data_IF_700332804373
#
_entry.id   IF_700332804373
#
_cell.length_a   1.000
_cell.length_b   1.000
_cell.length_c   1.000
_cell.angle_alpha   90.00
_cell.angle_beta   90.00
_cell.angle_gamma   90.00
#
_symmetry.space_group_name_H-M   'P 1'
#
loop_
_entity.id
_entity.type
_entity.pdbx_description
1 polymer ?
#
# COMPACT_ATOMS: atom_id res chain seq x y z
N UNK A 1 -20.59 11.05 8.87
CA UNK A 1 -20.22 11.56 7.84
C UNK A 1 -18.78 12.56 7.68
N UNK A 2 -18.13 12.32 7.03
CA UNK A 2 -17.06 13.41 7.50
C UNK A 2 -17.05 14.48 6.66
N UNK A 3 -17.71 15.70 7.56
CA UNK A 3 -17.69 16.39 6.23
C UNK A 3 -16.23 17.96 6.22
N UNK A 4 -15.53 16.91 5.91
CA UNK A 4 -14.18 17.71 5.98
C UNK A 4 -13.58 16.85 4.68
N UNK A 5 -13.43 18.05 3.69
CA UNK A 5 -12.55 17.04 2.51
C UNK A 5 -11.02 17.12 2.86
N UNK A 6 -10.51 15.86 2.94
CA UNK A 6 -8.83 15.42 2.89
C UNK A 6 -8.46 15.00 1.46
N UNK A 7 -7.05 15.57 2.03
CA UNK A 7 -5.61 15.11 0.54
C UNK A 7 -4.84 13.84 1.19
N UNK A 8 -5.37 12.96 0.37
CA UNK A 8 -4.91 11.43 0.85
C UNK A 8 -4.18 10.98 -0.39
N UNK A 9 -2.63 10.24 0.15
CA UNK A 9 -1.89 9.73 -0.41
C UNK A 9 -2.55 8.39 -0.22
N UNK A 10 -2.07 7.72 -1.83
CA UNK A 10 -2.35 6.08 -1.49
C UNK A 10 -1.16 5.42 -2.29
N UNK A 11 -0.24 4.30 -1.54
CA UNK A 11 0.66 3.69 -1.95
C UNK A 11 0.28 2.46 -2.73
N UNK A 12 0.76 2.18 -3.80
CA UNK A 12 0.63 0.81 -4.41
C UNK A 12 1.94 0.13 -4.46
N UNK A 13 2.09 -0.82 -3.76
CA UNK A 13 2.67 -1.78 -3.27
C UNK A 13 3.62 -1.87 -4.80
N UNK A 14 3.10 -2.40 -5.79
CA UNK A 14 3.44 -3.29 -7.41
C UNK A 14 3.26 -2.24 -7.91
N UNK A 15 4.36 -2.59 -9.49
CA UNK A 15 4.29 -2.35 -10.83
C UNK A 15 2.98 -1.68 -11.73
N UNK A 16 3.01 -0.18 -11.84
CA UNK A 16 1.11 -0.21 -12.14
C UNK A 16 1.36 -0.21 -13.32
N UNK A 17 2.57 -0.50 -14.09
CA UNK A 17 2.23 -1.20 -15.53
C UNK A 17 2.09 -2.74 -15.90
N UNK A 18 1.61 -2.71 -15.06
CA UNK A 18 1.69 -4.83 -14.96
C UNK A 18 0.02 -4.49 -14.37
N UNK A 19 -0.99 -5.36 -14.91
CA UNK A 19 -2.37 -5.60 -14.50
C UNK A 19 -2.45 -6.15 -13.37
N UNK A 20 -3.04 -5.89 -12.29
CA UNK A 20 -3.20 -6.70 -11.21
C UNK A 20 -4.80 -6.47 -10.14
N UNK A 21 -4.70 -7.06 -9.46
CA UNK A 21 -6.35 -6.46 -8.67
C UNK A 21 -6.19 -5.84 -7.62
N UNK A 22 -4.61 -5.46 -6.99
CA UNK A 22 -4.50 -4.27 -6.46
C UNK A 22 -4.17 -2.87 -6.46
N UNK A 23 -3.74 -2.81 -8.07
CA UNK A 23 -4.02 -1.70 -8.73
C UNK A 23 -5.41 -1.63 -9.50
N UNK A 24 -6.09 -2.23 -9.26
CA UNK A 24 -7.81 -2.44 -10.03
C UNK A 24 -8.30 -1.53 -8.82
N UNK A 25 -8.28 -1.95 -7.80
CA UNK A 25 -9.21 -1.91 -6.30
C UNK A 25 -8.82 -0.75 -6.08
N UNK A 26 -7.19 -0.19 -5.93
CA UNK A 26 -6.65 1.31 -5.97
C UNK A 26 -7.17 2.16 -6.92
N UNK A 27 -7.15 2.05 -8.35
CA UNK A 27 -8.23 2.27 -9.56
C UNK A 27 -9.60 3.01 -8.78
N UNK A 28 -10.34 2.12 -8.32
CA UNK A 28 -11.50 2.52 -8.38
C UNK A 28 -11.71 3.13 -6.89
N UNK A 29 -11.13 3.08 -5.96
CA UNK A 29 -11.00 3.34 -4.60
C UNK A 29 -11.06 4.77 -4.92
N UNK A 30 -9.89 5.07 -5.87
CA UNK A 30 -9.07 6.60 -6.16
C UNK A 30 -10.66 7.32 -6.62
N UNK A 31 -10.75 6.44 -7.65
CA UNK A 31 -12.29 7.59 -8.13
C UNK A 31 -13.46 7.45 -7.47
N UNK A 32 -13.62 6.59 -6.34
CA UNK A 32 -14.44 6.83 -5.36
C UNK A 32 -14.48 8.04 -4.71
N UNK A 33 -12.83 8.16 -3.96
CA UNK A 33 -13.26 9.16 -3.21
C UNK A 33 -13.26 10.78 -3.72
N UNK A 34 -12.36 10.67 -5.08
CA UNK A 34 -12.99 11.90 -5.88
C UNK A 34 -14.29 12.12 -5.88
N UNK A 35 -14.92 11.52 -6.22
CA UNK A 35 -16.34 11.73 -6.43
C UNK A 35 -16.83 12.02 -4.79
N UNK A 36 -16.45 12.22 -3.94
CA UNK A 36 -16.42 12.39 -2.31
C UNK A 36 -16.28 13.82 -2.07
N UNK A 37 -15.09 14.45 -3.36
CA UNK A 37 -14.59 15.38 -3.46
C UNK A 37 -13.08 15.71 -2.66
N UNK A 38 -12.51 14.37 -2.39
CA UNK A 38 -11.71 14.30 -1.82
C UNK A 38 -10.04 14.37 -2.77
N UNK A 39 -9.68 15.13 -2.35
CA UNK A 39 -7.96 15.13 -3.18
C UNK A 39 -7.26 13.93 -3.28
N UNK A 40 -6.63 13.16 -4.21
CA UNK A 40 -6.12 11.73 -3.86
C UNK A 40 -5.18 11.80 -5.21
N UNK A 41 -3.53 11.45 -4.40
CA UNK A 41 -2.75 11.03 -5.04
C UNK A 41 -2.14 9.70 -4.82
N UNK A 42 -1.59 9.16 -5.64
CA UNK A 42 -1.37 7.69 -5.83
C UNK A 42 0.52 7.49 -6.07
N UNK A 43 1.04 7.02 -5.16
CA UNK A 43 2.43 6.85 -5.52
C UNK A 43 2.81 5.17 -6.17
N UNK A 44 3.09 4.52 -6.94
CA UNK A 44 3.46 3.49 -7.76
C UNK A 44 4.77 3.17 -8.21
N UNK A 45 5.36 2.50 -8.06
CA UNK A 45 6.86 1.51 -8.88
C UNK A 45 5.78 1.71 -10.09
N UNK A 46 6.88 1.82 -11.25
CA UNK A 46 6.47 1.42 -12.86
C UNK A 46 7.86 2.03 -13.52
N UNK A 47 7.90 0.72 -14.63
CA UNK A 47 8.89 0.60 -15.80
C UNK A 47 8.59 2.16 -16.94
N UNK A 48 7.13 2.30 -16.97
CA UNK A 48 6.95 3.29 -18.00
C UNK A 48 6.15 4.71 -17.53
N UNK A 49 6.60 5.61 -17.77
CA UNK A 49 6.38 6.80 -16.94
C UNK A 49 5.30 7.64 -18.03
N UNK A 50 5.28 7.28 -19.53
CA UNK A 50 5.02 8.05 -20.07
C UNK A 50 3.66 7.63 -20.22
N UNK A 51 3.27 6.16 -20.14
CA UNK A 51 1.98 5.59 -19.73
C UNK A 51 1.29 6.10 -18.44
N UNK A 52 1.49 6.73 -17.20
CA UNK A 52 0.83 6.54 -16.22
C UNK A 52 -0.07 7.33 -16.31
N UNK A 53 -1.41 7.33 -16.21
CA UNK A 53 -1.80 8.27 -15.50
C UNK A 53 -1.76 9.26 -14.33
N UNK A 54 -2.07 10.87 -15.17
CA UNK A 54 -1.75 12.28 -14.37
C UNK A 54 -1.41 12.04 -12.70
N UNK A 55 -2.60 10.86 -12.08
CA UNK A 55 -2.89 11.29 -10.44
C UNK A 55 -2.10 9.99 -9.86
N UNK A 56 -0.84 9.14 -10.73
CA UNK A 56 -0.22 8.54 -10.51
C UNK A 56 1.01 9.14 -10.62
N UNK A 57 2.04 9.20 -9.56
CA UNK A 57 3.51 9.35 -9.36
C UNK A 57 4.35 8.59 -9.17
N UNK A 58 5.29 8.30 -10.18
CA UNK A 58 6.09 7.35 -10.27
C UNK A 58 7.28 7.27 -8.84
N UNK A 59 7.36 5.86 -8.17
CA UNK A 59 8.56 5.96 -6.99
C UNK A 59 9.99 5.53 -7.78
N UNK A 60 9.52 4.84 -9.27
CA UNK A 60 10.35 4.32 -10.01
C UNK A 60 11.12 2.97 -10.83
N UNK A 61 11.42 2.70 -11.23
CA UNK A 61 11.22 0.98 -11.73
C UNK A 61 11.38 0.15 -10.93
N UNK A 62 10.40 -0.65 -11.40
CA UNK A 62 10.38 -1.66 -10.00
C UNK A 62 11.28 -2.99 -10.39
N UNK A 63 11.07 -3.88 -9.32
CA UNK A 63 12.09 -5.43 -9.85
C UNK A 63 10.94 -6.23 -9.86
N UNK A 64 11.34 -7.38 -10.62
CA UNK A 64 10.79 -8.69 -10.50
C UNK A 64 11.35 -9.85 -9.50
N UNK A 65 10.28 -9.97 -8.37
CA UNK A 65 10.83 -11.32 -7.88
C UNK A 65 9.39 -12.50 -7.81
N UNK A 66 10.25 -13.54 -7.28
CA UNK A 66 8.71 -14.73 -7.61
C UNK A 66 8.44 -14.25 -6.10
N UNK A 67 7.02 -14.68 -6.02
CA UNK A 67 6.35 -14.44 -4.89
C UNK A 67 5.01 -15.24 -4.88
N UNK A 68 4.55 -16.26 -3.99
CA UNK A 68 3.41 -17.22 -4.02
C UNK A 68 3.39 -17.70 -5.37
N UNK A 69 4.11 -17.99 -5.90
CA UNK A 69 4.04 -18.88 -7.50
C UNK A 69 3.47 -17.85 -8.71
N UNK A 70 3.85 -16.41 -8.32
CA UNK A 70 3.57 -15.38 -9.11
C UNK A 70 4.98 -14.58 -9.67
N UNK A 71 5.16 -13.78 -10.39
CA UNK A 71 5.98 -12.66 -10.11
C UNK A 71 5.59 -11.19 -9.45
N UNK A 72 5.98 -10.89 -8.31
CA UNK A 72 5.50 -9.84 -7.84
C UNK A 72 6.79 -8.61 -8.52
N UNK A 73 6.64 -7.27 -9.15
CA UNK A 73 6.91 -6.03 -9.08
C UNK A 73 6.81 -5.54 -8.00
N UNK A 74 8.10 -5.47 -7.27
CA UNK A 74 7.65 -4.23 -6.67
C UNK A 74 8.60 -3.49 -6.44
N UNK A 75 9.20 -2.45 -5.95
CA UNK A 75 10.47 -1.36 -5.45
C UNK A 75 11.07 -1.39 -4.14
N UNK A 76 11.67 -1.80 -3.87
CA UNK A 76 12.65 -0.96 -2.47
C UNK A 76 14.05 -0.85 -2.26
N UNK A 77 14.34 0.01 -1.72
CA UNK A 77 15.51 0.44 -1.46
C UNK A 77 15.84 2.32 -1.28
N UNK A 78 16.82 2.62 -0.59
CA UNK A 78 17.49 4.02 -0.24
C UNK A 78 17.02 4.99 -1.65
N UNK A 79 16.98 4.45 -2.58
CA UNK A 79 16.27 5.64 -4.14
C UNK A 79 14.63 5.39 -3.65
N UNK A 80 14.17 4.64 -3.31
CA UNK A 80 12.88 4.66 -3.53
C UNK A 80 12.67 4.75 -2.47
N UNK A 81 13.13 4.89 -1.07
CA UNK A 81 13.05 5.55 0.39
C UNK A 81 13.51 7.41 0.15
N UNK A 82 14.26 7.51 -0.44
CA UNK A 82 14.32 9.39 -0.69
C UNK A 82 13.25 9.52 -2.03
N UNK A 83 12.60 8.61 -2.61
CA UNK A 83 11.37 9.39 -3.36
C UNK A 83 10.04 9.32 -2.39
N UNK A 84 10.13 8.25 -1.69
CA UNK A 84 8.76 8.32 -0.86
C UNK A 84 8.66 9.65 0.02
N UNK A 85 10.06 9.63 0.72
CA UNK A 85 10.23 10.90 1.40
C UNK A 85 9.71 12.22 0.75
N UNK A 86 10.51 12.38 -0.50
CA UNK A 86 10.35 13.26 -1.11
C UNK A 86 8.44 13.63 -1.31
N UNK A 87 7.75 12.59 -1.84
CA UNK A 87 6.39 12.71 -2.07
C UNK A 87 5.66 13.00 -1.12
N UNK A 88 5.72 12.55 -0.02
CA UNK A 88 5.32 12.94 1.13
C UNK A 88 5.33 14.17 1.55
N UNK A 89 6.39 14.65 1.31
CA UNK A 89 7.08 16.03 2.23
C UNK A 89 6.25 17.43 0.78
N UNK A 90 6.27 17.04 -0.06
CA UNK A 90 5.84 18.07 -1.11
C UNK A 90 4.34 17.82 -1.12
N UNK A 91 3.48 17.04 -0.71
CA UNK A 91 1.90 16.60 -0.92
C UNK A 91 0.95 17.06 0.15
N UNK A 92 1.74 17.41 1.69
CA UNK A 92 0.55 17.81 2.88
C UNK A 92 -0.35 16.99 3.19
N UNK A 93 -0.07 15.31 2.74
CA UNK A 93 -1.51 14.17 3.19
C UNK A 93 -2.31 14.61 4.14
N UNK A 94 -3.31 14.88 4.59
CA UNK A 94 -4.35 14.61 5.85
C UNK A 94 -4.27 12.84 6.22
N UNK A 95 -4.16 11.88 5.31
CA UNK A 95 -3.97 10.75 5.34
C UNK A 95 -3.31 10.00 4.45
N UNK A 96 -2.57 8.71 4.93
CA UNK A 96 -1.93 8.16 3.98
C UNK A 96 -2.48 6.25 4.08
N UNK A 97 -2.36 6.36 2.89
CA UNK A 97 -2.97 4.70 2.64
C UNK A 97 -2.40 3.54 2.19
N UNK A 98 -2.14 3.20 2.92
CA UNK A 98 -0.90 2.11 1.93
C UNK A 98 -1.37 0.98 2.21
N UNK A 99 -0.93 0.28 0.46
CA UNK A 99 -1.85 -1.26 0.42
C UNK A 99 -0.54 -2.43 0.77
N UNK A 100 -0.45 -3.40 1.10
CA UNK A 100 0.48 -4.55 1.55
C UNK A 100 1.69 -3.26 2.31
N UNK A 101 1.35 -3.26 3.47
CA UNK A 101 2.72 -2.70 4.03
C UNK A 101 3.60 -3.30 5.02
N UNK A 102 3.10 -4.78 4.63
CA UNK A 102 4.13 -6.22 5.62
C UNK A 102 4.84 -6.65 4.54
N UNK A 103 4.99 -6.31 3.28
CA UNK A 103 6.03 -6.35 2.28
C UNK A 103 7.21 -5.62 2.03
N UNK A 104 8.38 -5.96 1.59
CA UNK A 104 9.52 -5.46 1.19
C UNK A 104 9.01 -4.21 -0.08
N UNK A 105 8.59 -3.19 0.53
CA UNK A 105 8.02 -2.54 -1.14
C UNK A 105 7.86 -1.43 -0.39
N UNK A 106 7.87 0.02 -1.35
CA UNK A 106 7.59 1.29 -1.07
C UNK A 106 6.24 1.82 -0.44
N UNK A 107 5.31 0.83 0.37
CA UNK A 107 4.30 0.82 1.31
C UNK A 107 4.83 0.91 2.77
N UNK A 108 6.52 -0.30 2.91
CA UNK A 108 6.83 -0.14 4.15
C UNK A 108 7.62 1.19 4.47
N UNK A 109 8.60 1.08 2.93
CA UNK A 109 8.85 2.44 3.40
C UNK A 109 8.23 3.49 3.70
N UNK A 110 6.99 3.65 2.71
CA UNK A 110 5.95 4.85 3.17
C UNK A 110 5.44 4.60 4.83
N UNK A 111 5.35 3.33 5.41
CA UNK A 111 4.83 3.33 6.76
C UNK A 111 6.24 4.01 7.55
N UNK A 112 7.04 3.72 7.19
CA UNK A 112 8.52 3.99 7.99
C UNK A 112 8.50 5.56 8.03
N UNK A 113 9.00 6.41 6.66
CA UNK A 113 8.76 7.70 6.51
C UNK A 113 7.33 8.76 7.27
N UNK A 114 6.45 8.38 7.32
CA UNK A 114 5.10 8.91 7.42
C UNK A 114 5.10 9.34 8.89
N UNK A 115 4.46 10.14 9.39
CA UNK A 115 4.61 10.75 10.92
C UNK A 115 3.13 10.57 11.38
N UNK A 116 2.72 10.99 9.92
CA UNK A 116 0.92 11.35 9.93
C UNK A 116 -0.09 10.17 10.38
N UNK A 117 -1.94 10.36 10.52
CA UNK A 117 -2.57 9.14 10.09
C UNK A 117 -2.75 8.51 9.25
N UNK A 118 -2.22 7.01 9.37
CA UNK A 118 -2.21 6.05 8.25
C UNK A 118 -3.17 4.86 8.35
N UNK A 119 -3.62 4.36 6.99
CA UNK A 119 -4.76 3.05 7.03
C UNK A 119 -3.54 1.93 6.26
N UNK A 120 -3.30 0.56 6.40
CA UNK A 120 -2.90 0.18 6.02
C UNK A 120 -4.13 -1.58 5.45
N UNK A 121 -4.23 -1.27 3.94
CA UNK A 121 -4.87 -2.55 3.63
C UNK A 121 -3.93 -4.09 3.12
N UNK A 122 -4.84 -5.14 3.61
CA UNK A 122 -3.84 -6.80 3.34
C UNK A 122 -4.84 -7.01 2.77
N UNK A 123 -3.81 -7.42 1.34
CA UNK A 123 -4.86 -8.09 0.11
C UNK A 123 -4.30 -9.88 0.33
N UNK A 124 -3.53 -10.33 0.61
CA UNK A 124 -2.33 -11.28 0.17
C UNK A 124 -2.77 -12.32 1.67
N UNK A 125 -3.11 -13.49 0.93
CA UNK A 125 -3.70 -14.92 2.14
C UNK A 125 -1.88 -15.58 2.34
N UNK A 126 -1.59 -15.43 3.43
CA UNK A 126 -0.12 -16.43 3.47
C UNK A 126 -0.25 -17.60 4.01
N UNK A 127 -1.15 -18.72 3.20
CA UNK A 127 -1.44 -19.96 4.71
C UNK A 127 0.09 -20.65 4.53
N UNK A 128 1.25 -20.45 3.89
CA UNK A 128 2.07 -21.60 3.89
C UNK A 128 3.45 -20.77 3.97
N UNK A 129 3.84 -19.54 4.17
CA UNK A 129 5.16 -19.20 4.36
C UNK A 129 5.79 -18.82 5.37
N UNK A 130 6.74 -20.26 5.77
CA UNK A 130 7.97 -20.44 6.68
C UNK A 130 8.76 -19.19 7.22
N UNK A 131 9.18 -18.38 6.03
CA UNK A 131 10.63 -17.60 5.28
C UNK A 131 9.76 -16.24 6.01
N UNK A 132 8.72 -15.58 6.45
CA UNK A 132 8.51 -14.44 6.73
C UNK A 132 9.14 -14.16 8.73
N UNK A 133 8.97 -15.42 9.36
CA UNK A 133 9.02 -14.76 10.76
C UNK A 133 10.83 -13.97 10.89
N UNK A 134 11.37 -14.30 10.74
CA UNK A 134 12.65 -13.02 11.00
C UNK A 134 12.52 -11.93 10.56
N UNK A 135 11.75 -11.58 9.89
CA UNK A 135 10.80 -10.38 9.58
C UNK A 135 10.27 -9.79 10.37
N UNK A 136 8.94 -10.64 11.22
CA UNK A 136 8.67 -9.81 12.42
C UNK A 136 8.45 -8.89 13.30
N UNK A 137 9.92 -9.04 13.77
CA UNK A 137 10.22 -7.90 14.91
C UNK A 137 10.69 -6.68 14.17
N UNK A 138 10.92 -6.80 12.78
CA UNK A 138 10.79 -5.52 11.86
C UNK A 138 9.79 -4.75 11.41
N UNK A 139 8.60 -5.64 11.62
CA UNK A 139 7.48 -5.11 11.16
C UNK A 139 6.51 -4.79 11.79
N UNK A 140 6.91 -5.16 13.19
CA UNK A 140 5.52 -5.66 14.20
C UNK A 140 5.31 -3.64 14.77
N UNK A 141 6.69 -3.08 14.98
CA UNK A 141 6.75 -1.98 15.23
C UNK A 141 6.10 -0.56 14.32
N UNK A 142 5.92 -1.20 12.83
CA UNK A 142 5.94 -0.60 11.37
C UNK A 142 4.15 -0.36 11.66
N UNK A 143 3.83 -1.65 12.22
CA UNK A 143 2.53 -2.01 11.67
C UNK A 143 1.71 -1.64 12.90
N UNK A 144 2.21 -1.43 14.10
CA UNK A 144 1.51 -0.47 14.86
C UNK A 144 1.00 1.16 14.79
N UNK A 145 2.01 1.37 13.74
CA UNK A 145 2.04 2.86 13.24
C UNK A 145 0.75 3.32 13.40
N UNK A 146 0.11 1.78 12.27
CA UNK A 146 -1.30 2.16 11.72
C UNK A 146 -2.25 2.39 12.47
N UNK A 147 -2.61 3.52 12.17
CA UNK A 147 -4.09 3.99 12.95
C UNK A 147 -5.37 3.06 12.36
N UNK A 148 -5.43 2.66 11.22
CA UNK A 148 -6.48 1.92 10.65
C UNK A 148 -6.13 0.73 10.17
N UNK A 149 -6.57 -0.58 10.11
CA UNK A 149 -5.89 -2.30 9.66
C UNK A 149 -7.00 -2.57 8.38
N UNK A 150 -7.59 -2.82 7.66
CA UNK A 150 -8.18 -3.64 6.75
C UNK A 150 -7.59 -4.65 5.89
N UNK A 151 -8.70 -5.77 6.17
CA UNK A 151 -7.72 -6.55 5.32
C UNK A 151 -9.50 -7.22 4.60
N UNK A 152 -8.72 -7.85 3.25
CA UNK A 152 -9.94 -7.73 1.94
C UNK A 152 -10.84 -9.29 1.98
N UNK A 153 -10.19 -9.63 3.21
CA UNK A 153 -10.95 -10.95 3.51
C UNK A 153 -10.54 -11.67 4.76
N UNK A 154 -11.31 -12.63 4.97
CA UNK A 154 -10.83 -13.59 6.51
C UNK A 154 -9.84 -14.08 6.10
N UNK A 155 -9.24 -15.04 5.16
CA UNK A 155 -7.65 -15.26 4.95
C UNK A 155 -6.90 -14.28 5.38
N UNK A 156 -6.84 -13.49 4.58
CA UNK A 156 -6.06 -12.36 4.79
C UNK A 156 -6.15 -11.68 6.54
N UNK A 157 -7.16 -11.71 6.81
CA UNK A 157 -7.28 -10.95 8.55
C UNK A 157 -7.03 -12.31 9.21
N UNK A 158 -6.81 -13.96 9.23
CA UNK A 158 -6.32 -14.68 9.77
C UNK A 158 -4.81 -15.04 9.90
N UNK A 159 -4.14 -14.29 8.30
CA UNK A 159 -2.84 -14.27 8.24
C UNK A 159 -1.92 -13.27 8.83
N UNK A 160 -2.79 -11.90 9.59
CA UNK A 160 -2.36 -11.02 10.02
C UNK A 160 -2.38 -10.92 11.53
N UNK A 161 -3.44 -11.74 12.19
CA UNK A 161 -3.31 -12.43 13.50
C UNK A 161 -2.43 -13.37 13.57
N UNK A 162 -2.40 -14.28 12.51
CA UNK A 162 -1.45 -15.31 12.81
C UNK A 162 0.36 -15.16 12.80
N UNK A 163 0.52 -14.01 11.91
CA UNK A 163 1.85 -13.68 11.85
C UNK A 163 2.57 -12.26 12.50
N UNK A 164 1.73 -11.60 12.60
CA UNK A 164 2.02 -9.94 13.05
C UNK A 164 1.04 -9.77 14.33
N UNK A 165 0.79 -10.64 14.90
CA UNK A 165 -0.36 -10.37 16.43
C UNK A 165 -0.96 -9.17 16.59
N UNK A 166 -2.09 -8.88 15.16
CA UNK A 166 -2.03 -7.89 15.34
C UNK A 166 -3.91 -8.14 14.47
N UNK A 167 -4.95 -6.89 14.18
CA UNK A 167 -6.18 -7.49 14.03
C UNK A 167 -6.56 -6.17 13.25
N UNK A 168 -7.36 -6.95 12.28
CA UNK A 168 -8.27 -5.57 10.87
C UNK A 168 -10.20 -5.86 11.07
N UNK A 169 -10.14 -4.70 10.43
CA UNK A 169 -11.42 -4.42 10.02
C UNK A 169 -11.77 -5.13 8.74
N UNK A 170 -12.63 -6.88 9.11
CA UNK A 170 -12.39 -7.18 7.14
C UNK A 170 -13.63 -6.16 6.64
N UNK A 171 -13.23 -5.80 5.32
CA UNK A 171 -13.73 -5.15 4.04
C UNK A 171 -13.54 -5.41 2.88
N UNK A 172 -14.24 -6.38 2.17
CA UNK A 172 -14.13 -6.92 0.54
C UNK A 172 -13.71 -5.81 -0.54
N UNK A 173 -12.79 -6.20 -1.05
CA UNK A 173 -12.87 -5.02 -2.78
C UNK A 173 -14.31 -5.29 -3.25
N UNK A 174 -14.71 -3.69 -3.61
CA UNK A 174 -15.87 -3.72 -4.08
C UNK A 174 -15.57 -4.02 -5.81
N UNK A 175 -16.36 -4.59 -6.50
CA UNK A 175 -15.93 -4.60 -8.05
C UNK A 175 -17.29 -3.77 -8.64
N UNK A 176 -17.07 -2.86 -9.11
CA UNK A 176 -17.69 -1.99 -10.41
C UNK A 176 -17.72 -2.80 -12.05
#
# INVERSE_FOLDING_TARGET
MIDRLLNIGIVCPYGWDAPGGVQAHIADLRSYLVKQGHQVSVLAPTADEESLPDWVVSAGKPLSIPYNGAVARVLFGPIAFAKVKQWIAENDFDLLHLHEPAIPSISLLACWAAEGPMVGTFHASAKKQKASFAIVPILEPVIEKLSARIAVSEAARETLVAHLDTDAVVIPNGIY
#
